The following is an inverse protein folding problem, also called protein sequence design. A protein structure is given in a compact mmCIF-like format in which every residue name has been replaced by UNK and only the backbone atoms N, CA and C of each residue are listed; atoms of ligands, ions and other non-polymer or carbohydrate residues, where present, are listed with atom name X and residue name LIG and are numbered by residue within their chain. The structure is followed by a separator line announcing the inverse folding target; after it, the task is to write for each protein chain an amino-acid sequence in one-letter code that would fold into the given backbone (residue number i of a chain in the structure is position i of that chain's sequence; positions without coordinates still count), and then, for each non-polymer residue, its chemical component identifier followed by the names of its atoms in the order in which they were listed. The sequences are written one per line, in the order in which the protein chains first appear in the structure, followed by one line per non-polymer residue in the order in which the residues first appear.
data_IF_135185553410
#
_entry.id   IF_135185553410
#
_cell.length_a   1.000
_cell.length_b   1.000
_cell.length_c   1.000
_cell.angle_alpha   90.00
_cell.angle_beta   90.00
_cell.angle_gamma   90.00
#
_symmetry.space_group_name_H-M   'P 1'
#
loop_
_entity.id
_entity.type
_entity.pdbx_description
1 polymer ?
#
# COMPACT_ATOMS: atom_id res chain seq x y z
N UNK A 1 0.97 -15.07 -5.87
CA UNK A 1 -0.58 -15.92 -5.17
C UNK A 1 -1.22 -14.85 -4.50
N UNK A 2 -2.39 -14.19 -4.20
CA UNK A 2 -3.07 -13.35 -3.64
C UNK A 2 -4.21 -14.10 -2.76
N UNK A 3 -3.96 -13.87 -1.61
CA UNK A 3 -4.62 -14.13 -0.23
C UNK A 3 -5.56 -13.09 -0.25
N UNK A 4 -6.91 -13.72 0.40
CA UNK A 4 -7.99 -12.87 1.08
C UNK A 4 -7.63 -11.46 1.64
N UNK A 5 -6.46 -11.85 2.46
CA UNK A 5 -5.90 -10.45 3.25
C UNK A 5 -5.61 -10.01 2.07
N UNK A 6 -5.10 -9.82 1.37
CA UNK A 6 -3.94 -8.93 0.57
C UNK A 6 -5.04 -8.52 -0.31
N UNK A 7 -6.44 -8.84 -0.46
CA UNK A 7 -7.68 -8.25 -1.02
C UNK A 7 -8.26 -6.90 0.01
N UNK A 8 -8.38 -7.39 1.50
CA UNK A 8 -9.35 -6.82 2.46
C UNK A 8 -8.44 -6.77 3.35
N UNK A 9 -8.01 -5.26 3.62
CA UNK A 9 -7.08 -5.02 4.35
C UNK A 9 -7.67 -3.78 5.72
N UNK A 10 -7.56 -3.79 6.72
CA UNK A 10 -7.65 -2.85 7.68
C UNK A 10 -6.82 -1.70 7.11
N UNK A 11 -7.05 -0.58 7.24
CA UNK A 11 -6.66 0.86 6.77
C UNK A 11 -7.61 1.95 7.02
N UNK A 12 -6.56 3.34 7.09
CA UNK A 12 -7.32 4.23 6.85
C UNK A 12 -7.91 4.52 5.51
N UNK A 13 -8.67 5.50 5.76
CA UNK A 13 -9.01 6.34 4.23
C UNK A 13 -8.27 7.64 4.23
N UNK A 14 -8.96 8.25 3.35
CA UNK A 14 -10.20 7.84 2.01
C UNK A 14 -9.12 6.80 0.79
N UNK A 15 -8.22 6.73 1.00
CA UNK A 15 -7.64 6.33 -0.14
C UNK A 15 -6.74 5.17 0.18
N UNK A 16 -6.68 3.91 -0.74
CA UNK A 16 -5.73 3.02 -0.28
C UNK A 16 -3.57 3.26 -1.14
N UNK A 17 -4.26 3.49 -2.00
CA UNK A 17 -2.95 3.75 -2.68
C UNK A 17 -2.60 5.09 -2.62
N UNK A 18 -3.49 6.12 -1.92
CA UNK A 18 -2.70 7.74 -1.44
C UNK A 18 -2.89 8.13 -0.22
N UNK A 19 -3.42 6.82 0.76
CA UNK A 19 -3.24 6.97 2.16
C UNK A 19 -2.33 5.74 2.26
N UNK A 20 -2.76 4.42 1.95
CA UNK A 20 -2.42 3.46 3.20
C UNK A 20 -0.52 3.00 2.95
N UNK A 21 -0.63 2.98 1.37
CA UNK A 21 0.84 3.09 0.26
C UNK A 21 1.86 4.25 1.10
N UNK A 22 1.48 5.28 1.08
CA UNK A 22 2.59 6.72 1.28
C UNK A 22 2.70 6.46 2.68
N UNK A 23 1.68 6.24 3.80
CA UNK A 23 2.26 6.05 4.86
C UNK A 23 3.15 4.65 5.35
N UNK A 24 3.14 3.97 4.64
CA UNK A 24 3.96 2.24 4.97
C UNK A 24 5.34 2.86 4.29
N UNK A 25 5.20 3.77 3.14
CA UNK A 25 6.36 4.51 3.00
C UNK A 25 7.28 5.09 3.87
N UNK A 26 6.75 6.25 4.52
CA UNK A 26 7.06 6.76 5.77
C UNK A 26 7.79 5.99 6.42
N UNK A 27 7.00 4.94 7.26
CA UNK A 27 7.36 3.91 8.66
C UNK A 27 8.70 3.38 8.00
N UNK A 28 8.92 2.74 6.84
CA UNK A 28 9.98 1.96 6.05
C UNK A 28 10.94 2.84 5.72
N UNK A 29 10.91 3.98 5.69
CA UNK A 29 12.13 5.10 5.29
C UNK A 29 12.58 4.83 6.59
N UNK A 30 12.07 5.34 7.78
CA UNK A 30 12.28 5.41 9.16
C UNK A 30 12.79 4.20 9.85
N UNK A 31 12.54 3.44 9.37
CA UNK A 31 13.21 2.17 9.55
C UNK A 31 14.62 1.79 9.48
N UNK A 32 14.57 2.12 8.00
CA UNK A 32 15.80 2.29 7.14
C UNK A 32 16.68 3.01 7.78
N UNK A 33 16.48 4.31 8.34
CA UNK A 33 17.23 5.15 8.93
C UNK A 33 18.18 4.39 10.33
N UNK A 34 17.05 3.89 11.01
CA UNK A 34 17.33 3.76 12.47
C UNK A 34 17.95 2.01 11.93
N UNK A 35 18.11 1.06 11.14
CA UNK A 35 18.61 0.04 10.91
C UNK A 35 19.96 0.21 10.25
N UNK A 36 20.17 1.51 9.81
CA UNK A 36 21.80 2.19 9.19
C UNK A 36 21.70 2.81 10.49
N UNK A 37 21.29 2.99 11.82
CA UNK A 37 22.24 3.68 12.19
C UNK A 37 22.28 5.55 12.49
N UNK A 38 21.53 6.26 11.08
CA UNK A 38 21.25 7.48 10.87
C UNK A 38 20.70 8.15 11.29
N UNK A 39 19.36 7.89 11.95
CA UNK A 39 18.52 8.50 12.57
C UNK A 39 18.97 9.96 13.38
N UNK A 40 19.79 9.60 14.19
CA UNK A 40 20.19 10.54 15.35
C UNK A 40 20.90 11.81 14.60
N UNK A 41 21.96 11.77 13.23
CA UNK A 41 22.15 12.81 12.26
C UNK A 41 21.10 13.63 11.87
N UNK A 42 19.94 12.85 12.07
CA UNK A 42 19.19 13.65 10.68
C UNK A 42 18.34 14.89 11.67
N UNK A 43 18.55 16.18 10.90
CA UNK A 43 18.30 17.60 10.98
C UNK A 43 16.94 17.77 10.53
N UNK A 44 17.17 17.05 9.12
CA UNK A 44 15.84 17.85 8.82
C UNK A 44 15.56 16.49 7.45
N UNK A 45 13.76 16.34 7.22
CA UNK A 45 13.41 15.69 6.27
C UNK A 45 12.82 16.36 5.06
N UNK A 46 13.01 15.98 3.60
CA UNK A 46 12.20 16.44 2.40
C UNK A 46 11.40 14.79 1.75
N UNK A 47 10.19 15.40 1.69
CA UNK A 47 9.67 14.49 0.91
C UNK A 47 8.83 15.29 -0.69
N UNK A 48 9.20 14.56 -1.41
CA UNK A 48 9.04 14.59 -3.10
C UNK A 48 8.24 14.17 -3.47
N UNK A 49 6.79 14.55 -3.77
CA UNK A 49 5.68 13.51 -4.05
C UNK A 49 5.74 14.07 -5.89
N UNK A 50 5.19 12.88 -6.68
CA UNK A 50 5.30 13.03 -8.28
C UNK A 50 3.76 12.32 -8.86
N UNK A 51 3.77 12.69 -9.88
CA UNK A 51 2.75 12.17 -10.95
C UNK A 51 1.29 12.68 -10.18
N UNK A 52 0.55 11.22 -10.32
CA UNK A 52 -1.01 10.95 -10.10
C UNK A 52 -0.85 11.06 -8.42
N UNK A 53 0.00 10.57 -7.33
CA UNK A 53 -0.03 10.80 -5.79
C UNK A 53 0.03 12.31 -5.71
N UNK A 54 1.02 13.09 -6.40
CA UNK A 54 1.17 14.44 -6.36
C UNK A 54 -0.49 15.65 -6.74
N UNK A 55 -0.99 15.39 -7.77
CA UNK A 55 -1.95 16.00 -8.85
C UNK A 55 -3.31 15.39 -7.57
N UNK A 56 -3.15 14.72 -7.15
CA UNK A 56 -4.31 14.58 -6.11
C UNK A 56 -4.39 14.57 -4.27
N UNK A 57 -2.86 14.21 -4.50
CA UNK A 57 -2.28 14.30 -2.84
C UNK A 57 -2.98 14.63 -1.95
N UNK A 58 -3.34 16.29 -2.16
CA UNK A 58 -3.62 16.98 -0.81
C UNK A 58 -4.99 16.70 -0.50
N UNK A 59 -6.07 16.36 -2.15
CA UNK A 59 -7.31 15.51 -1.58
C UNK A 59 -7.37 14.51 -1.09
N UNK A 60 -6.62 13.79 -0.87
CA UNK A 60 -6.29 12.64 -0.47
C UNK A 60 -5.51 12.23 0.59
N UNK A 61 -5.09 13.30 1.27
CA UNK A 61 -4.40 12.94 2.92
C UNK A 61 -3.21 12.41 2.71
N UNK A 62 -2.16 12.60 1.39
CA UNK A 62 -1.12 11.88 0.64
C UNK A 62 -0.22 12.89 2.06
N UNK A 63 0.03 13.76 1.94
CA UNK A 63 1.01 14.57 2.73
C UNK A 63 0.89 14.31 4.21
N UNK A 64 -0.44 14.86 4.66
CA UNK A 64 -0.67 13.51 6.39
C UNK A 64 -0.43 12.33 6.42
N UNK A 65 -0.86 11.22 5.22
CA UNK A 65 -0.13 9.94 5.88
C UNK A 65 1.14 10.01 5.11
N UNK A 66 2.16 10.35 5.15
CA UNK A 66 3.44 10.88 4.93
C UNK A 66 3.90 10.93 6.24
N UNK A 67 3.64 12.01 6.66
CA UNK A 67 3.70 12.91 7.67
C UNK A 67 3.43 11.70 9.29
N UNK A 68 2.27 11.33 9.16
CA UNK A 68 2.25 9.70 10.14
C UNK A 68 2.97 8.52 9.85
N UNK A 69 3.50 8.03 9.03
CA UNK A 69 4.12 7.24 8.38
C UNK A 69 5.74 7.26 9.18
N UNK A 70 6.26 8.77 8.55
CA UNK A 70 7.50 9.35 9.44
C UNK A 70 7.77 9.45 11.10
N UNK A 71 6.33 9.55 11.89
CA UNK A 71 6.50 9.90 12.60
C UNK A 71 6.11 8.64 13.86
N UNK A 72 6.59 7.39 13.13
CA UNK A 72 6.39 5.76 13.23
C UNK A 72 5.15 5.13 13.15
N UNK A 73 4.29 5.86 12.74
CA UNK A 73 2.45 5.09 12.84
C UNK A 73 2.69 4.00 11.17
N UNK A 74 2.20 2.99 11.43
CA UNK A 74 1.38 2.18 10.29
C UNK A 74 -0.07 2.40 10.35
N UNK A 75 -0.82 2.22 8.81
CA UNK A 75 -1.96 2.31 8.67
C UNK A 75 -3.42 1.41 9.47
N UNK A 76 -2.90 0.76 10.12
CA UNK A 76 -3.66 -0.18 10.87
C UNK A 76 -3.64 -0.44 11.90
N UNK A 77 -2.64 0.18 12.79
CA UNK A 77 -2.74 0.82 14.07
C UNK A 77 -2.28 2.41 14.34
N UNK A 78 -2.50 3.60 13.75
CA UNK A 78 -2.94 4.34 13.87
C UNK A 78 -3.78 5.34 14.72
N UNK A 79 -3.29 5.97 15.51
CA UNK A 79 -4.75 6.57 16.24
C UNK A 79 -5.19 7.53 15.34
N UNK A 80 -6.52 7.63 14.77
CA UNK A 80 -6.87 8.65 13.58
C UNK A 80 -7.60 9.78 14.40
N UNK A 81 -7.94 9.78 15.69
CA UNK A 81 -8.41 10.75 16.54
C UNK A 81 -7.57 12.06 16.74
N UNK A 82 -6.28 11.53 17.22
CA UNK A 82 -5.27 12.06 17.28
C UNK A 82 -4.03 13.02 16.19
N UNK A 83 -4.60 12.61 15.03
CA UNK A 83 -3.98 12.81 13.83
C UNK A 83 -4.54 13.99 13.59
N UNK A 84 -5.35 14.91 13.74
CA UNK A 84 -5.51 16.28 13.28
C UNK A 84 -4.76 17.20 14.61
N UNK A 85 -4.80 17.32 15.75
CA UNK A 85 -3.90 17.53 16.40
C UNK A 85 -2.53 17.61 16.10
N UNK A 86 -2.17 16.14 15.90
CA UNK A 86 -0.82 16.09 15.57
C UNK A 86 -0.63 16.82 13.95
N UNK A 87 -1.03 16.79 13.38
CA UNK A 87 -0.93 17.86 12.06
C UNK A 87 -0.77 18.63 12.43
N UNK A 88 -1.61 20.00 12.99
CA UNK A 88 -1.62 21.02 13.42
C UNK A 88 -0.53 21.63 14.59
N UNK A 89 0.12 20.22 15.20
CA UNK A 89 1.35 20.95 15.98
C UNK A 89 2.63 21.06 14.87
N UNK A 90 2.88 20.12 14.35
CA UNK A 90 3.15 20.23 13.07
C UNK A 90 3.19 21.28 12.37
N UNK A 91 2.66 21.41 11.38
CA UNK A 91 2.37 22.83 11.12
C UNK A 91 2.49 23.94 11.65
N UNK A 92 2.29 24.28 12.79
CA UNK A 92 2.25 25.27 13.74
C UNK A 92 4.11 25.54 14.23
N UNK A 93 4.66 24.50 14.18
CA UNK A 93 6.13 24.67 14.57
C UNK A 93 6.87 24.24 14.16
N UNK A 94 6.59 23.96 12.62
CA UNK A 94 7.46 23.11 11.80
C UNK A 94 8.97 22.24 12.31
N UNK A 95 8.01 21.17 12.73
CA UNK A 95 8.82 20.34 13.49
C UNK A 95 8.30 19.19 13.61
N UNK A 96 8.58 17.73 13.30
CA UNK A 96 8.34 16.62 13.09
C UNK A 96 9.37 15.64 14.04
N UNK A 97 8.31 15.21 14.69
CA UNK A 97 9.37 14.19 15.80
C UNK A 97 9.29 12.60 15.06
N UNK A 98 9.98 12.04 14.29
CA UNK A 98 10.55 11.15 13.98
C UNK A 98 10.77 9.40 14.61
N UNK A 99 9.85 8.30 14.00
CA UNK A 99 10.24 7.00 15.20
C UNK A 99 10.11 7.28 15.85
N UNK A 100 8.77 7.74 16.67
CA UNK A 100 7.91 7.66 17.46
C UNK A 100 8.35 8.03 18.60
N UNK A 101 8.97 9.68 18.17
CA UNK A 101 9.44 10.48 19.05
C UNK A 101 10.98 10.08 19.39
N UNK A 102 11.51 9.54 18.54
CA UNK A 102 13.05 9.33 18.94
C UNK A 102 13.57 10.29 18.14
N UNK A 103 13.47 11.45 17.42
CA UNK A 103 14.15 12.25 17.00
C UNK A 103 13.30 13.47 16.30
N UNK A 104 13.44 14.66 16.95
CA UNK A 104 12.78 15.72 16.16
C UNK A 104 13.89 16.17 15.34
N UNK A 105 13.34 16.09 13.87
CA UNK A 105 13.59 17.26 12.93
C UNK A 105 12.83 18.85 12.67
N UNK A 106 13.78 19.05 11.85
CA UNK A 106 12.65 20.60 11.45
C UNK A 106 12.10 19.79 9.65
N UNK A 107 11.13 20.47 10.04
CA UNK A 107 9.80 19.95 9.02
C UNK A 107 8.98 21.42 8.59
N UNK A 108 9.23 22.19 8.19
CA UNK A 108 8.44 22.99 7.43
C UNK A 108 7.75 22.54 6.08
N UNK A 109 6.32 22.29 6.75
CA UNK A 109 5.32 21.71 5.66
C UNK A 109 6.15 22.07 4.47
N UNK A 110 5.75 23.48 3.86
CA UNK A 110 5.86 24.25 2.89
C UNK A 110 6.98 24.34 2.12
N UNK A 111 8.30 23.75 2.68
CA UNK A 111 9.44 23.44 1.90
C UNK A 111 10.14 21.80 2.09
N UNK A 112 9.27 21.04 2.99
CA UNK A 112 9.46 19.50 3.49
C UNK A 112 8.53 18.98 2.70
N UNK A 113 7.63 19.25 2.29
CA UNK A 113 6.49 18.58 1.43
C UNK A 113 6.21 19.02 0.17
N UNK A 114 7.01 18.72 -0.70
CA UNK A 114 7.20 19.29 -2.51
C UNK A 114 6.24 18.44 -3.22
N UNK A 115 5.35 19.17 -3.96
CA UNK A 115 4.27 18.54 -4.89
C UNK A 115 4.68 18.46 -6.21
N UNK A 116 5.10 17.77 -6.74
CA UNK A 116 5.82 17.79 -8.57
C UNK A 116 4.30 17.50 -9.79
N UNK A 117 4.20 17.99 -10.77
CA UNK A 117 3.26 17.91 -11.84
C UNK A 117 3.88 16.95 -12.37
N UNK A 118 5.30 16.99 -12.31
CA UNK A 118 6.16 15.22 -13.55
C UNK A 118 5.90 14.09 -12.91
N UNK A 119 6.13 13.14 -13.65
CA UNK A 119 5.68 11.85 -13.35
C UNK A 119 7.30 11.42 -13.16
N UNK A 120 7.14 10.31 -12.26
CA UNK A 120 8.48 9.80 -12.50
C UNK A 120 8.90 9.04 -13.24
N UNK A 121 9.85 8.48 -13.76
CA UNK A 121 10.40 7.26 -14.94
C UNK A 121 9.53 5.85 -15.06
N UNK A 122 9.39 5.06 -13.66
CA UNK A 122 8.60 3.56 -13.14
C UNK A 122 7.32 3.37 -12.90
N UNK A 123 6.75 4.87 -12.44
CA UNK A 123 5.49 4.58 -12.16
C UNK A 123 4.90 6.09 -12.16
N UNK A 124 3.38 6.18 -11.85
CA UNK A 124 2.50 7.53 -12.09
C UNK A 124 2.37 8.05 -10.30
N UNK A 125 2.83 6.72 -9.32
CA UNK A 125 2.68 7.72 -8.06
C UNK A 125 3.67 7.30 -7.38
N UNK A 126 4.61 8.34 -7.46
CA UNK A 126 6.14 7.98 -7.20
C UNK A 126 5.68 9.08 -5.89
N UNK A 127 7.05 8.69 -4.59
CA UNK A 127 7.57 9.51 -3.79
C UNK A 127 8.72 9.28 -3.88
N UNK A 128 9.65 10.86 -3.42
CA UNK A 128 11.06 10.45 -2.43
C UNK A 128 11.20 10.60 -1.48
N UNK A 129 11.79 10.27 -0.27
CA UNK A 129 12.20 10.60 1.17
C UNK A 129 13.64 10.97 1.29
N UNK A 130 13.97 12.04 1.71
CA UNK A 130 15.93 12.34 1.82
C UNK A 130 15.48 12.73 2.95
N UNK A 131 16.20 12.23 3.92
CA UNK A 131 16.92 12.69 5.16
C UNK A 131 18.14 13.38 4.99
N UNK A 132 18.58 14.60 5.66
CA UNK A 132 19.67 15.36 5.93
C UNK A 132 20.43 15.80 7.25
N UNK A 133 21.29 15.84 7.14
CA UNK A 133 22.45 16.06 8.23
C UNK A 133 22.87 17.13 8.02
N UNK A 134 22.34 18.76 8.42
CA UNK A 134 22.61 19.97 7.61
C UNK A 134 22.62 19.88 6.38
N UNK A 135 23.67 20.23 5.65
CA UNK A 135 23.57 20.50 4.02
C UNK A 135 23.24 18.95 3.46
N UNK A 136 24.14 18.23 3.86
CA UNK A 136 24.55 16.77 2.97
C UNK A 136 23.51 15.61 3.71
N UNK A 137 23.16 15.17 2.29
CA UNK A 137 22.01 14.06 2.32
C UNK A 137 22.92 12.58 3.03
N UNK A 138 22.11 12.38 4.10
CA UNK A 138 22.38 11.26 4.69
C UNK A 138 21.86 9.75 3.96
N UNK A 139 20.25 9.68 3.96
CA UNK A 139 19.84 8.99 2.98
C UNK A 139 18.62 9.25 1.98
N UNK A 140 18.48 8.95 0.99
CA UNK A 140 17.60 8.90 -0.12
C UNK A 140 16.65 7.96 -0.84
N UNK A 141 15.33 7.28 -0.91
CA UNK A 141 15.00 6.46 -1.13
C UNK A 141 13.40 6.75 -2.02
N UNK A 142 13.65 6.41 -3.09
CA UNK A 142 12.28 6.71 -4.04
C UNK A 142 11.81 5.05 -3.84
N UNK A 143 10.17 5.41 -3.81
CA UNK A 143 9.11 4.61 -3.41
C UNK A 143 8.16 4.92 -4.35
N UNK A 144 7.28 3.45 -5.04
CA UNK A 144 6.03 3.76 -5.61
C UNK A 144 4.93 2.62 -5.05
N UNK A 145 3.48 4.08 -5.16
CA UNK A 145 2.38 3.44 -4.62
C UNK A 145 1.88 2.51 -5.73
N UNK A 146 1.71 1.05 -5.73
CA UNK A 146 1.23 0.22 -6.94
C UNK A 146 -0.43 -0.05 -6.80
N UNK A 147 -0.66 0.36 -5.32
CA UNK A 147 -2.20 0.01 -5.15
C UNK A 147 -2.45 -0.97 -4.63
N UNK A 148 -3.49 -1.52 -4.02
CA UNK A 148 -3.67 -2.00 -2.77
C UNK A 148 -3.62 -1.93 -1.51
N UNK A 149 -2.57 -0.85 -1.32
CA UNK A 149 -1.56 -0.71 -0.14
C UNK A 149 0.48 -1.38 -0.13
N UNK A 150 0.09 -1.85 -1.69
CA UNK A 150 1.34 -2.07 -1.40
C UNK A 150 2.34 -1.11 -1.74
N UNK A 151 3.64 -0.68 -1.34
CA UNK A 151 4.73 0.05 -2.06
C UNK A 151 5.88 -1.09 -2.42
N UNK A 152 6.37 -0.16 -3.68
CA UNK A 152 7.88 -1.19 -3.68
C UNK A 152 8.84 0.18 -3.69
N UNK A 153 9.81 0.11 -3.28
CA UNK A 153 11.39 0.63 -3.58
C UNK A 153 11.39 0.80 -4.94
N UNK A 154 12.80 1.24 -5.55
CA UNK A 154 12.74 1.62 -7.09
C UNK A 154 13.86 0.21 -7.01
N UNK A 155 14.72 -0.10 -5.95
CA UNK A 155 15.45 -1.08 -6.69
C UNK A 155 14.64 -2.50 -6.66
N UNK A 156 13.64 -3.00 -6.07
CA UNK A 156 12.74 -3.82 -6.57
C UNK A 156 11.49 -3.50 -7.20
N UNK A 157 11.41 -2.59 -8.17
CA UNK A 157 10.40 -2.07 -9.00
C UNK A 157 10.57 -3.33 -9.96
N UNK A 158 8.95 -3.88 -10.12
CA UNK A 158 9.31 -5.11 -11.25
C UNK A 158 10.12 -6.71 -10.94
N UNK A 159 10.48 -6.51 -9.59
CA UNK A 159 10.87 -7.85 -8.49
C UNK A 159 9.27 -8.55 -7.76
N UNK A 160 8.94 -9.79 -8.79
CA UNK A 160 8.12 -9.98 -8.26
C UNK A 160 8.77 -11.16 -7.33
N UNK A 161 7.93 -10.60 -5.87
CA UNK A 161 8.37 -11.80 -4.50
C UNK A 161 7.58 -12.75 -4.63
N UNK A 162 6.79 -13.69 -5.63
CA UNK A 162 6.17 -14.77 -5.84
C UNK A 162 7.12 -15.95 -5.20
N UNK A 163 7.43 -16.45 -4.04
CA UNK A 163 7.48 -17.74 -3.93
C UNK A 163 6.00 -18.19 -3.78
N UNK A 164 6.36 -19.63 -5.17
CA UNK A 164 4.91 -20.18 -4.95
C UNK A 164 4.78 -20.85 -3.75
N UNK A 165 3.67 -20.45 -2.84
CA UNK A 165 3.18 -21.14 -1.70
C UNK A 165 1.72 -22.43 -2.92
N UNK A 166 2.29 -23.43 -2.48
CA UNK A 166 1.32 -24.79 -2.88
C UNK A 166 0.17 -24.72 -2.53
N UNK A 167 -0.90 -24.23 -2.77
CA UNK A 167 -2.29 -24.64 -2.54
C UNK A 167 -2.82 -25.44 -2.95
N UNK A 168 -4.29 -26.39 -1.93
CA UNK A 168 -4.69 -27.63 -3.09
C UNK A 168 -5.47 -27.22 -3.99
N UNK A 169 -5.66 -26.22 -4.25
CA UNK A 169 -6.72 -25.50 -5.58
C UNK A 169 -6.35 -24.44 -5.98
N UNK A 170 -5.26 -24.38 -6.96
CA UNK A 170 -4.47 -22.95 -7.44
C UNK A 170 -5.51 -23.06 -8.90
N UNK A 171 -5.50 -21.38 -9.10
CA UNK A 171 -6.52 -21.40 -10.40
C UNK A 171 -5.94 -20.22 -11.11
N UNK A 172 -6.03 -19.66 -12.30
CA UNK A 172 -5.45 -18.56 -13.23
C UNK A 172 -6.38 -17.87 -13.86
N UNK A 173 -7.75 -18.70 -14.17
CA UNK A 173 -8.97 -18.19 -15.08
C UNK A 173 -10.23 -18.74 -14.13
N UNK A 174 -11.19 -18.01 -14.54
CA UNK A 174 -12.43 -18.08 -14.22
C UNK A 174 -13.00 -19.96 -14.49
N UNK A 175 -11.93 -20.44 -15.61
CA UNK A 175 -12.86 -21.96 -15.93
C UNK A 175 -12.08 -22.70 -14.89
N UNK A 176 -10.93 -22.52 -14.51
CA UNK A 176 -10.18 -23.22 -13.46
C UNK A 176 -11.11 -23.27 -11.86
N UNK A 177 -12.00 -22.37 -11.73
CA UNK A 177 -12.87 -22.23 -10.47
C UNK A 177 -14.23 -23.05 -10.71
N UNK A 178 -14.26 -23.84 -11.73
CA UNK A 178 -15.34 -24.82 -11.78
C UNK A 178 -15.52 -25.99 -11.20
N UNK A 179 -16.01 -26.16 -10.62
CA UNK A 179 -15.69 -27.96 -9.87
C UNK A 179 -16.09 -28.61 -11.33
N UNK A 180 -15.77 -29.82 -10.62
CA UNK A 180 -15.36 -30.89 -12.12
C UNK A 180 -16.52 -31.21 -12.31
N UNK A 181 -17.43 -31.01 -13.10
CA UNK A 181 -18.60 -31.69 -13.96
C UNK A 181 -18.71 -33.31 -13.40
N UNK A 182 -19.56 -33.61 -12.50
CA UNK A 182 -20.00 -35.00 -12.27
C UNK A 182 -19.97 -35.82 -13.46
N UNK A 183 -18.71 -36.52 -13.44
CA UNK A 183 -19.18 -37.38 -14.97
C UNK A 183 -20.12 -38.18 -14.90
N UNK A 184 -21.07 -37.78 -16.19
CA UNK A 184 -22.74 -38.57 -16.07
C UNK A 184 -22.42 -40.24 -15.80
N UNK A 185 -23.21 -40.72 -15.11
CA UNK A 185 -23.59 -41.82 -14.79
C UNK A 185 -24.70 -41.52 -15.52
N UNK A 186 -24.38 -42.42 -16.75
CA UNK A 186 -25.68 -42.78 -17.52
C UNK A 186 -26.76 -43.74 -16.94
N UNK A 187 -27.93 -42.39 -16.75
CA UNK A 187 -29.15 -42.76 -16.61
C UNK A 187 -29.57 -44.21 -17.97
N UNK A 188 -29.45 -45.27 -18.02
CA UNK A 188 -29.92 -45.84 -19.01
C UNK A 188 -31.26 -46.26 -18.69
N UNK A 189 -32.52 -45.09 -19.24
CA UNK A 189 -33.60 -45.08 -19.17
C UNK A 189 -34.16 -46.93 -19.94
N UNK A 190 -34.12 -47.55 -19.24
CA UNK A 190 -34.75 -48.74 -19.72
C UNK A 190 -36.52 -48.47 -20.81
N UNK A 191 -36.55 -48.51 -21.83
CA UNK A 191 -37.27 -48.54 -22.86
C UNK A 191 -38.08 -49.87 -22.34
N UNK A 192 -39.08 -50.40 -21.71
CA UNK A 192 -40.00 -51.11 -21.22
C UNK A 192 -41.13 -50.64 -20.75
N UNK A 193 -41.65 -49.38 -20.43
CA UNK A 193 -42.99 -48.81 -19.72
C UNK A 193 -44.41 -48.20 -20.79
N UNK A 194 -43.72 -48.08 -22.26
CA UNK A 194 -44.25 -47.55 -23.24
C UNK A 194 -45.36 -48.78 -23.79
N UNK A 195 -45.74 -49.63 -23.10
CA UNK A 195 -47.03 -50.60 -23.73
C UNK A 195 -48.19 -50.59 -22.61
N UNK A 196 -48.41 -49.77 -21.47
CA UNK A 196 -49.79 -50.39 -21.10
C UNK A 196 -50.64 -48.71 -20.95
N UNK A 197 -50.98 -47.77 -21.97
CA UNK A 197 -52.46 -47.00 -22.33
C UNK A 197 -53.05 -47.22 -23.17
N UNK A 198 -53.21 -48.77 -23.65
CA UNK A 198 -54.02 -48.75 -24.50
C UNK A 198 -54.90 -50.12 -24.30
N UNK A 199 -55.81 -49.98 -23.28
CA UNK A 199 -56.75 -50.73 -23.04
C UNK A 199 -58.22 -50.62 -21.97
N UNK A 200 -58.81 -49.86 -22.01
CA UNK A 200 -60.17 -49.78 -20.99
C UNK A 200 -61.15 -49.42 -21.73
N UNK A 201 -62.25 -49.77 -22.56
CA UNK A 201 -63.51 -48.95 -22.64
C UNK A 201 -63.91 -47.93 -22.59
#
# INVERSE_FOLDING_TARGET
MISVFDIFKIGIGPSSSHTVGPMKAGKQFTDDLIERGLLSEVTKVVVDVYGSLSLTGKGHHTDIAIIMGLAGNLPDTVDIDAIPGFIQDVNTHGRLMLANGQQEVAFPVDQCMNFHADNLSRHENGMRITALGGEKVLYSQTYYSIGGGFIVDEDHFGVTREAPVAVPYPYKNAADLQPPLPRKRAIALRADDAKRAGAAQ
#
